data_IF_156858377010
#
_entry.id   IF_156858377010
#
_cell.length_a   1.000
_cell.length_b   1.000
_cell.length_c   1.000
_cell.angle_alpha   90.00
_cell.angle_beta   90.00
_cell.angle_gamma   90.00
#
_symmetry.space_group_name_H-M   'P 1'
#
loop_
_entity.id
_entity.type
_entity.pdbx_description
1 polymer ?
#
# COMPACT_ATOMS: atom_id res chain seq x y z
N UNK A 1 -3.85 -20.31 -5.05
CA UNK A 1 -4.16 -19.73 -3.88
C UNK A 1 -3.51 -18.99 -3.13
N UNK A 2 -4.82 -17.57 -2.75
CA UNK A 2 -4.27 -16.76 -1.64
C UNK A 2 -3.60 -17.05 -0.61
N UNK A 3 -2.29 -16.82 0.17
CA UNK A 3 -1.61 -17.17 1.16
C UNK A 3 -1.94 -16.03 2.05
N UNK A 4 -1.69 -16.19 3.26
CA UNK A 4 -1.12 -14.90 4.75
C UNK A 4 -0.28 -14.68 3.84
N UNK A 5 0.65 -15.41 3.35
CA UNK A 5 2.13 -14.61 3.04
C UNK A 5 2.02 -13.45 1.96
N UNK A 6 0.95 -13.91 0.62
CA UNK A 6 0.34 -12.60 0.25
C UNK A 6 0.06 -11.81 0.94
N UNK A 7 -1.06 -11.99 1.61
CA UNK A 7 -1.49 -11.29 2.63
C UNK A 7 -0.38 -9.93 3.27
N UNK A 8 0.40 -9.98 4.18
CA UNK A 8 1.79 -9.84 4.92
C UNK A 8 2.29 -8.89 4.03
N UNK A 9 3.07 -9.87 2.71
CA UNK A 9 3.80 -8.75 1.91
C UNK A 9 3.19 -7.39 1.58
N UNK A 10 1.96 -7.84 0.60
CA UNK A 10 0.92 -6.80 0.61
C UNK A 10 0.90 -5.75 1.71
N UNK A 11 0.59 -6.18 2.95
CA UNK A 11 1.15 -5.29 4.45
C UNK A 11 1.87 -4.45 4.07
N UNK A 12 3.19 -5.03 4.38
CA UNK A 12 4.38 -4.80 4.16
C UNK A 12 4.52 -3.47 2.93
N UNK A 13 4.33 -3.82 1.63
CA UNK A 13 4.41 -2.83 1.11
C UNK A 13 3.58 -1.93 0.85
N UNK A 14 2.30 -1.72 1.53
CA UNK A 14 1.68 -0.87 1.89
C UNK A 14 2.36 0.26 2.72
N UNK A 15 2.89 -0.62 3.56
CA UNK A 15 3.31 0.26 5.04
C UNK A 15 4.53 1.44 4.66
N UNK A 16 5.39 0.76 3.67
CA UNK A 16 6.43 1.31 2.82
C UNK A 16 5.77 2.65 1.99
N UNK A 17 4.78 2.04 0.95
CA UNK A 17 4.12 3.31 0.22
C UNK A 17 3.66 4.41 1.37
N UNK A 18 2.83 3.97 2.10
CA UNK A 18 3.06 5.24 3.33
C UNK A 18 3.63 6.31 4.19
N UNK A 19 4.97 5.62 4.32
CA UNK A 19 6.11 6.32 4.86
C UNK A 19 6.45 7.16 3.97
N UNK A 20 6.62 6.55 2.18
CA UNK A 20 7.05 7.28 1.25
C UNK A 20 5.98 8.34 0.62
N UNK A 21 4.87 8.40 1.19
CA UNK A 21 3.82 8.92 0.99
C UNK A 21 3.84 10.30 1.85
N UNK A 22 3.76 10.11 3.28
CA UNK A 22 4.33 11.04 4.42
C UNK A 22 5.49 11.43 4.14
N UNK A 23 6.43 11.29 3.73
CA UNK A 23 7.59 11.77 3.78
C UNK A 23 7.90 12.49 2.91
N UNK A 24 6.86 12.18 1.32
CA UNK A 24 7.15 13.14 0.14
C UNK A 24 6.07 14.56 0.64
N UNK A 25 5.00 14.18 1.04
CA UNK A 25 4.21 15.12 1.70
C UNK A 25 5.03 16.64 2.65
N UNK A 26 5.62 15.75 3.47
CA UNK A 26 6.28 16.24 4.33
C UNK A 26 7.74 17.22 4.04
N UNK A 27 7.83 16.97 2.67
CA UNK A 27 9.11 17.23 1.91
C UNK A 27 10.42 16.47 2.63
N UNK A 28 10.29 15.72 3.52
CA UNK A 28 11.25 15.06 3.94
C UNK A 28 12.20 13.99 2.98
N UNK A 29 11.71 13.55 1.65
CA UNK A 29 11.88 13.15 0.69
C UNK A 29 12.24 13.45 -0.72
N UNK A 30 13.73 13.86 -1.15
CA UNK A 30 13.53 14.07 -2.84
C UNK A 30 12.76 13.38 -3.81
N UNK A 31 11.91 13.78 -4.10
CA UNK A 31 11.12 12.53 -5.06
C UNK A 31 10.86 13.08 -6.34
N UNK A 32 10.89 12.44 -7.63
CA UNK A 32 10.33 12.55 -8.96
C UNK A 32 8.46 12.36 -8.60
N UNK A 33 8.02 11.46 -7.95
CA UNK A 33 6.88 11.17 -7.94
C UNK A 33 6.20 12.18 -7.00
N UNK A 34 5.11 13.24 -7.83
CA UNK A 34 4.01 14.09 -7.11
C UNK A 34 3.21 13.23 -5.82
N UNK A 35 2.73 14.15 -4.55
CA UNK A 35 2.64 13.66 -3.68
C UNK A 35 1.42 13.39 -4.14
N UNK A 36 0.25 13.23 -4.83
CA UNK A 36 -1.12 13.02 -5.04
C UNK A 36 -0.93 11.64 -6.08
N UNK A 37 0.77 11.52 -6.57
CA UNK A 37 0.57 10.04 -7.71
C UNK A 37 0.74 8.96 -6.40
N UNK A 38 1.95 9.68 -5.46
CA UNK A 38 2.36 8.49 -3.86
C UNK A 38 0.78 8.42 -3.25
N UNK A 39 -0.13 9.21 -3.17
CA UNK A 39 -1.19 8.93 -2.21
C UNK A 39 -2.23 8.10 -2.94
N UNK A 40 -2.14 7.88 -4.60
CA UNK A 40 -2.79 7.34 -5.27
C UNK A 40 -2.33 5.75 -5.36
N UNK A 41 -1.16 5.59 -5.22
CA UNK A 41 -0.93 4.04 -5.01
C UNK A 41 -0.77 3.73 -3.45
N UNK A 42 -0.52 4.13 -2.73
CA UNK A 42 -1.44 3.89 -1.18
C UNK A 42 -2.76 3.28 -1.27
N UNK A 43 -3.32 4.48 -2.00
CA UNK A 43 -4.98 3.75 -1.82
C UNK A 43 -5.12 2.62 -2.45
N UNK A 44 -4.48 2.44 -3.77
CA UNK A 44 -4.66 0.95 -4.52
C UNK A 44 -3.75 0.18 -3.44
N UNK A 45 -2.82 0.22 -2.91
CA UNK A 45 -2.21 -0.79 -1.52
C UNK A 45 -3.19 -1.42 -0.62
N UNK A 46 -4.39 -0.25 -0.29
CA UNK A 46 -5.15 0.02 0.42
C UNK A 46 -6.59 -1.57 0.30
N UNK A 47 -6.73 -0.84 -0.96
CA UNK A 47 -7.99 -1.43 -1.75
C UNK A 47 -7.33 -2.43 -2.10
N UNK A 48 -6.72 -2.97 -2.73
CA UNK A 48 -5.96 -4.61 -2.53
C UNK A 48 -6.42 -5.62 -1.22
N UNK A 49 -5.21 -4.67 -0.39
CA UNK A 49 -5.19 -5.46 1.33
C UNK A 49 -6.96 -5.99 1.30
N UNK A 50 -8.55 -5.21 0.79
CA UNK A 50 -9.44 -5.31 1.51
C UNK A 50 -10.02 -6.68 0.56
N UNK A 51 -9.28 -6.13 -0.73
CA UNK A 51 -9.91 -7.55 -1.88
C UNK A 51 -9.13 -9.25 -1.21
N UNK A 52 -8.06 -9.04 -0.57
CA UNK A 52 -7.02 -10.38 -0.61
C UNK A 52 -8.02 -10.67 1.02
N UNK A 53 -8.96 -10.03 1.41
CA UNK A 53 -9.21 -10.49 3.14
C UNK A 53 -10.64 -11.06 2.70
N UNK A 54 -11.29 -10.32 1.85
CA UNK A 54 -12.66 -11.08 1.25
C UNK A 54 -12.48 -12.43 0.65
N UNK A 55 -11.35 -12.45 -0.04
CA UNK A 55 -10.98 -14.02 -0.47
C UNK A 55 -10.69 -15.05 0.18
N UNK A 56 -9.86 -14.45 1.62
CA UNK A 56 -9.62 -15.45 2.67
C UNK A 56 -11.00 -16.24 3.72
N UNK A 57 -11.77 -14.78 3.76
CA UNK A 57 -13.06 -15.40 4.38
C UNK A 57 -14.06 -15.94 3.20
N UNK A 58 -13.90 -16.37 2.18
CA UNK A 58 -14.81 -17.02 1.46
C UNK A 58 -13.73 -18.70 0.68
N UNK A 59 -13.14 -18.77 1.89
CA UNK A 59 -12.22 -20.45 1.74
C UNK A 59 -12.95 -20.53 3.24
#
# INVERSE_FOLDING_TARGET
TITDETLMETIKLRDFKKAGTEGIDACKIKSIILPLLADHVLREANHYIRLLKKCEDMD
#
